data_IF_590408237616
#
_entry.id   IF_590408237616
#
_cell.length_a   1.000
_cell.length_b   1.000
_cell.length_c   1.000
_cell.angle_alpha   90.00
_cell.angle_beta   90.00
_cell.angle_gamma   90.00
#
_symmetry.space_group_name_H-M   'P 1'
#
loop_
_entity.id
_entity.type
_entity.pdbx_description
1 polymer ?
#
# COMPACT_ATOMS: atom_id res chain seq x y z
N UNK A 1 -4.03 -39.99 -2.99
CA UNK A 1 -5.27 -40.32 -2.16
C UNK A 1 -5.95 -41.51 -1.06
N UNK A 2 -5.24 -42.24 -1.20
CA UNK A 2 -5.36 -43.47 -0.24
C UNK A 2 -5.30 -43.08 1.58
N UNK A 3 -4.92 -42.15 1.79
CA UNK A 3 -4.50 -41.78 3.33
C UNK A 3 -5.40 -40.27 3.42
N UNK A 4 -5.98 -40.17 2.53
CA UNK A 4 -6.79 -38.69 2.78
C UNK A 4 -7.85 -38.91 4.05
N UNK A 5 -8.40 -39.91 4.21
CA UNK A 5 -9.37 -40.24 5.27
C UNK A 5 -9.01 -40.77 6.67
N UNK A 6 -7.60 -41.02 6.67
CA UNK A 6 -6.82 -41.29 7.95
C UNK A 6 -6.19 -39.72 8.57
N UNK A 7 -5.90 -39.01 7.41
CA UNK A 7 -5.52 -37.53 8.33
C UNK A 7 -6.84 -36.95 8.89
N UNK A 8 -7.99 -37.41 8.03
CA UNK A 8 -9.67 -36.36 8.11
C UNK A 8 -9.35 -36.64 9.93
N UNK A 9 -9.54 -38.27 10.26
CA UNK A 9 -9.91 -38.89 11.11
C UNK A 9 -8.97 -38.14 11.85
N UNK A 10 -7.77 -38.33 11.76
CA UNK A 10 -6.79 -37.91 12.89
C UNK A 10 -6.97 -36.74 13.35
N UNK A 11 -7.26 -35.63 12.42
CA UNK A 11 -7.46 -33.91 12.54
C UNK A 11 -8.39 -33.71 13.40
N UNK A 12 -9.71 -34.35 13.22
CA UNK A 12 -10.63 -34.35 14.01
C UNK A 12 -11.62 -34.88 15.01
N UNK A 13 -10.47 -35.83 15.43
CA UNK A 13 -10.70 -36.58 16.60
C UNK A 13 -11.06 -35.60 18.27
N UNK A 14 -10.14 -34.70 18.43
CA UNK A 14 -10.69 -33.47 19.20
C UNK A 14 -10.87 -32.29 18.54
N UNK A 15 -12.19 -32.25 18.24
CA UNK A 15 -12.69 -31.36 17.56
C UNK A 15 -12.78 -29.86 18.32
N UNK A 16 -12.80 -29.29 19.50
CA UNK A 16 -12.51 -28.29 20.21
C UNK A 16 -10.75 -27.85 19.40
N UNK A 17 -9.75 -28.87 19.79
CA UNK A 17 -8.49 -28.51 19.73
C UNK A 17 -8.28 -27.92 18.32
N UNK A 18 -8.25 -29.02 17.63
CA UNK A 18 -8.34 -28.44 16.08
C UNK A 18 -8.97 -27.09 15.28
N UNK A 19 -10.38 -26.65 15.90
CA UNK A 19 -11.05 -25.64 16.04
C UNK A 19 -10.38 -24.69 16.31
N UNK A 20 -9.94 -24.38 17.43
CA UNK A 20 -8.98 -23.36 17.86
C UNK A 20 -7.70 -23.19 17.22
N UNK A 21 -6.98 -24.37 16.92
CA UNK A 21 -5.82 -23.83 16.07
C UNK A 21 -5.92 -23.62 14.72
N UNK A 22 -6.91 -24.19 14.09
CA UNK A 22 -7.35 -23.83 12.63
C UNK A 22 -7.78 -22.12 12.72
N UNK A 23 -8.77 -21.67 13.52
CA UNK A 23 -9.13 -20.63 13.97
C UNK A 23 -7.84 -19.52 14.20
N UNK A 24 -7.41 -20.00 15.07
CA UNK A 24 -5.43 -19.21 14.99
C UNK A 24 -4.56 -19.10 13.93
N UNK A 25 -4.64 -19.73 12.76
CA UNK A 25 -4.02 -19.90 11.62
C UNK A 25 -5.17 -19.28 10.61
N UNK A 26 -6.01 -18.89 11.00
CA UNK A 26 -7.06 -18.34 9.87
C UNK A 26 -6.99 -16.94 10.35
N UNK A 27 -7.10 -16.83 11.52
CA UNK A 27 -6.64 -15.19 12.00
C UNK A 27 -5.36 -14.30 11.42
N UNK A 28 -4.33 -15.62 11.73
CA UNK A 28 -3.15 -14.64 11.10
C UNK A 28 -3.05 -14.65 9.92
N UNK A 29 -3.45 -15.80 8.65
CA UNK A 29 -3.27 -15.38 7.61
C UNK A 29 -4.25 -14.17 7.39
N UNK A 30 -5.20 -14.19 7.69
CA UNK A 30 -6.35 -12.97 7.18
C UNK A 30 -5.34 -12.24 8.26
N UNK A 31 -4.77 -11.85 8.90
CA UNK A 31 -3.83 -10.91 9.01
C UNK A 31 -2.87 -9.99 8.35
N UNK A 32 -2.16 -11.36 8.08
CA UNK A 32 -0.69 -11.32 7.47
C UNK A 32 -1.61 -10.90 5.60
N UNK A 33 -2.66 -11.73 5.11
CA UNK A 33 -3.42 -10.90 4.05
C UNK A 33 -3.55 -9.30 3.83
N UNK A 34 -4.21 -8.85 5.06
CA UNK A 34 -4.58 -7.61 5.62
C UNK A 34 -3.40 -6.78 5.32
N UNK A 35 -2.17 -6.88 5.61
CA UNK A 35 -0.95 -6.15 6.40
C UNK A 35 -0.32 -5.86 5.10
N UNK A 36 -0.07 -7.13 4.36
CA UNK A 36 0.29 -7.40 3.00
C UNK A 36 -0.31 -6.28 1.64
N UNK A 37 -1.69 -5.96 2.15
CA UNK A 37 -2.17 -5.63 1.25
C UNK A 37 -2.11 -4.19 1.57
N UNK A 38 -2.12 -3.25 2.85
CA UNK A 38 -1.44 -1.89 3.07
C UNK A 38 -0.39 -1.63 2.34
N UNK A 39 0.96 -2.74 2.44
CA UNK A 39 2.09 -2.69 2.29
C UNK A 39 2.21 -2.22 0.45
N UNK A 40 1.12 -3.18 -0.31
CA UNK A 40 1.51 -3.16 -1.64
C UNK A 40 0.63 -1.81 -2.24
N UNK A 41 -0.56 -1.16 -1.13
CA UNK A 41 -0.98 -0.10 -1.53
C UNK A 41 0.02 0.49 -1.57
N UNK A 42 0.32 0.88 -0.82
CA UNK A 42 1.79 2.42 -0.53
C UNK A 42 2.84 2.38 -1.67
N UNK A 43 3.13 1.06 -1.79
CA UNK A 43 4.04 0.53 -2.76
C UNK A 43 3.87 0.74 -4.52
N UNK A 44 2.54 0.17 -4.89
CA UNK A 44 2.18 0.93 -6.03
C UNK A 44 2.03 2.28 -6.03
N UNK A 45 1.36 2.87 -5.07
CA UNK A 45 1.65 4.27 -5.68
C UNK A 45 2.68 5.26 -5.90
N UNK A 46 3.69 4.07 -5.47
CA UNK A 46 5.44 4.56 -6.37
C UNK A 46 5.80 4.02 -7.77
N UNK A 47 5.14 2.87 -7.82
CA UNK A 47 5.54 2.26 -8.78
C UNK A 47 4.82 2.39 -10.28
N UNK A 48 3.71 3.54 -9.98
CA UNK A 48 3.06 4.32 -11.09
C UNK A 48 3.99 5.65 -11.44
N UNK A 49 4.57 5.74 -10.69
CA UNK A 49 5.37 6.83 -11.12
C UNK A 49 6.14 6.97 -12.45
N UNK A 50 6.17 7.95 -12.97
CA UNK A 50 7.20 8.16 -15.03
C UNK A 50 8.83 8.66 -14.57
N UNK A 51 9.43 7.59 -14.73
CA UNK A 51 11.04 7.32 -14.48
C UNK A 51 11.18 8.90 -15.17
N UNK A 52 10.96 9.51 -16.16
CA UNK A 52 11.01 10.59 -16.49
C UNK A 52 10.68 11.96 -15.42
N UNK A 53 9.98 11.95 -14.40
CA UNK A 53 9.81 12.92 -14.01
C UNK A 53 11.01 12.89 -12.36
N UNK A 54 11.01 13.72 -12.35
CA UNK A 54 11.45 14.44 -11.01
C UNK A 54 10.99 15.55 -10.16
N UNK A 55 11.27 15.25 -8.97
CA UNK A 55 10.93 16.23 -7.63
C UNK A 55 11.40 17.05 -7.34
N UNK A 56 11.55 18.40 -7.43
CA UNK A 56 12.09 19.85 -6.45
C UNK A 56 11.68 20.10 -5.48
N UNK A 57 12.12 19.64 -4.37
CA UNK A 57 11.45 20.41 -3.22
C UNK A 57 12.37 21.12 -2.49
N UNK A 58 12.01 21.61 -1.03
CA UNK A 58 12.69 22.09 -0.63
C UNK A 58 14.17 21.08 0.15
N UNK A 59 15.17 21.53 0.45
CA UNK A 59 15.96 20.57 1.11
C UNK A 59 16.13 19.94 2.70
N UNK A 60 15.55 20.86 3.46
CA UNK A 60 15.49 20.33 4.18
C UNK A 60 14.34 20.29 4.93
N UNK A 61 12.91 20.56 4.57
CA UNK A 61 11.94 20.37 4.43
C UNK A 61 10.94 20.82 3.51
N UNK A 62 10.27 19.63 3.14
CA UNK A 62 8.98 18.72 2.08
C UNK A 62 8.04 20.35 2.17
N UNK A 63 8.19 20.87 3.73
CA UNK A 63 7.05 21.78 4.03
C UNK A 63 7.08 23.08 3.70
N UNK A 64 8.77 23.27 3.67
CA UNK A 64 9.27 24.72 3.04
C UNK A 64 8.78 24.73 1.39
N UNK A 65 8.59 26.05 1.47
CA UNK A 65 8.16 26.35 0.07
C UNK A 65 9.09 27.40 -0.67
N UNK A 66 8.92 26.82 -2.04
CA UNK A 66 10.42 27.42 -2.86
C UNK A 66 9.85 28.40 -3.36
N UNK A 67 10.38 29.45 -3.95
CA UNK A 67 10.15 30.24 -4.54
C UNK A 67 10.03 30.49 -6.47
N UNK A 68 8.98 30.79 -6.64
CA UNK A 68 8.39 30.53 -7.78
C UNK A 68 9.63 30.97 -9.25
N UNK A 69 10.04 31.92 -9.01
CA UNK A 69 11.00 32.22 -9.96
C UNK A 69 12.52 30.88 -9.93
N UNK A 70 12.20 29.96 -9.20
CA UNK A 70 13.26 29.19 -9.49
C UNK A 70 12.86 28.12 -10.80
N UNK A 71 11.63 28.16 -11.23
CA UNK A 71 10.85 27.59 -12.27
C UNK A 71 11.82 27.59 -13.38
N UNK A 72 12.01 29.04 -13.98
CA UNK A 72 12.30 29.65 -15.37
C UNK A 72 14.11 29.41 -15.44
N UNK A 73 14.67 28.82 -13.82
CA UNK A 73 16.20 28.55 -14.07
C UNK A 73 15.93 26.79 -13.89
N UNK A 74 14.94 26.12 -13.77
CA UNK A 74 14.71 24.98 -13.77
C UNK A 74 14.89 24.48 -14.98
N UNK A 75 13.92 25.67 -16.38
CA UNK A 75 13.73 24.74 -17.74
C UNK A 75 14.72 24.95 -18.37
N UNK A 76 16.09 26.07 -17.82
CA UNK A 76 16.82 26.19 -18.54
C UNK A 76 18.17 25.55 -18.44
N UNK A 77 18.08 24.23 -17.65
CA UNK A 77 18.60 23.02 -17.43
C UNK A 77 19.06 22.23 -18.69
N UNK A 78 20.02 21.80 -19.50
CA UNK A 78 19.46 21.06 -20.30
C UNK A 78 19.57 19.45 -20.18
N UNK A 79 18.71 19.01 -20.81
CA UNK A 79 17.51 17.93 -20.64
C UNK A 79 16.35 17.61 -19.95
N UNK A 80 16.26 19.19 -19.36
CA UNK A 80 14.28 19.61 -18.98
C UNK A 80 13.65 19.60 -19.92
N UNK A 81 12.50 19.24 -20.18
CA UNK A 81 11.61 19.29 -21.47
C UNK A 81 10.61 20.15 -20.51
N UNK A 82 10.25 19.72 -19.64
CA UNK A 82 8.79 20.89 -18.83
C UNK A 82 9.28 20.36 -17.69
N UNK A 83 8.62 21.93 -16.76
CA UNK A 83 8.68 22.05 -15.32
C UNK A 83 7.24 22.52 -15.45
N UNK A 84 6.71 21.89 -14.11
CA UNK A 84 5.34 22.44 -13.60
C UNK A 84 5.46 23.01 -12.13
N UNK A 85 5.12 23.74 -11.18
CA UNK A 85 4.54 23.82 -10.07
C UNK A 85 3.55 23.44 -9.12
N UNK A 86 3.46 22.93 -7.98
CA UNK A 86 2.37 22.55 -7.06
C UNK A 86 2.61 22.70 -6.13
N UNK A 87 1.12 23.34 -5.21
CA UNK A 87 1.36 23.67 -3.87
C UNK A 87 0.40 22.86 -3.34
N UNK A 88 0.40 22.45 -1.80
CA UNK A 88 -0.55 21.52 -1.14
C UNK A 88 -1.39 22.53 -0.58
N UNK A 89 -2.52 22.41 -0.92
CA UNK A 89 -3.82 23.45 -0.12
C UNK A 89 -4.36 22.59 1.27
N UNK A 90 -4.49 21.51 1.27
CA UNK A 90 -5.19 21.54 2.72
C UNK A 90 -6.32 21.72 2.42
N UNK A 91 -7.11 20.39 2.62
CA UNK A 91 -8.75 21.02 2.01
C UNK A 91 -9.32 19.61 2.37
N UNK A 92 -10.65 20.05 3.34
CA UNK A 92 -11.90 19.43 3.36
C UNK A 92 -12.88 19.80 2.83
N UNK A 93 -13.81 19.34 2.46
CA UNK A 93 -15.68 19.76 2.40
C UNK A 93 -16.42 19.15 2.91
N UNK A 94 -17.31 20.23 3.87
CA UNK A 94 -18.52 20.09 4.31
C UNK A 94 -17.69 19.50 5.53
N UNK A 95 -17.47 18.15 6.09
CA UNK A 95 -16.99 18.03 7.00
C UNK A 95 -15.74 17.81 7.36
N UNK A 96 -15.25 17.64 8.76
CA UNK A 96 -13.84 16.94 8.96
C UNK A 96 -13.44 15.90 8.60
N UNK A 97 -14.45 14.88 8.30
CA UNK A 97 -14.10 13.42 7.44
C UNK A 97 -13.64 13.58 5.73
N UNK A 98 -14.33 14.72 5.35
CA UNK A 98 -14.12 14.56 4.18
C UNK A 98 -12.74 15.49 3.54
N UNK A 99 -12.50 14.61 3.82
CA UNK A 99 -10.28 15.47 3.67
C UNK A 99 -10.11 14.14 2.65
N UNK A 100 -9.59 15.64 1.33
CA UNK A 100 -8.73 14.89 -0.01
C UNK A 100 -7.55 15.68 -0.27
N UNK A 101 -6.64 15.31 -0.72
CA UNK A 101 -5.75 15.75 -1.80
C UNK A 101 -6.11 17.28 -2.36
N UNK A 102 -6.06 18.10 -2.68
CA UNK A 102 -6.04 20.02 -3.55
C UNK A 102 -4.49 19.92 -3.97
N UNK A 103 -4.15 20.30 -4.84
CA UNK A 103 -3.07 21.00 -5.14
C UNK A 103 -3.50 21.97 -5.87
N UNK A 104 -2.97 23.44 -5.85
CA UNK A 104 -2.50 24.73 -6.62
C UNK A 104 -1.72 24.23 -8.21
N UNK A 105 -2.11 24.16 -8.61
CA UNK A 105 -1.34 24.34 -9.68
C UNK A 105 -1.81 24.93 -11.26
N UNK A 106 -0.59 25.21 -12.01
CA UNK A 106 -0.35 25.93 -13.00
C UNK A 106 -0.96 24.89 -14.19
N UNK A 107 -2.18 25.63 -14.79
CA UNK A 107 -3.76 24.35 -15.47
C UNK A 107 -2.87 23.84 -16.95
N UNK A 108 -1.90 24.67 -17.21
CA UNK A 108 -1.66 24.18 -18.64
C UNK A 108 -0.55 22.94 -18.59
N UNK A 109 0.45 23.69 -17.69
CA UNK A 109 1.84 22.89 -17.64
C UNK A 109 1.57 21.65 -16.65
N UNK A 110 0.98 21.73 -15.44
CA UNK A 110 0.94 20.47 -14.88
C UNK A 110 0.40 18.98 -15.55
N UNK A 111 -0.86 19.71 -16.75
CA UNK A 111 -1.49 18.50 -17.52
C UNK A 111 -0.95 17.94 -18.31
N UNK A 112 0.35 18.79 -18.61
CA UNK A 112 1.83 18.53 -19.60
C UNK A 112 2.61 17.24 -19.24
N UNK A 113 3.09 17.44 -17.87
CA UNK A 113 3.91 16.70 -16.82
C UNK A 113 2.96 15.18 -16.55
N UNK A 114 1.62 15.24 -16.49
CA UNK A 114 1.03 13.99 -16.22
C UNK A 114 0.22 13.46 -17.56
N UNK A 115 0.27 12.76 -18.73
CA UNK A 115 -0.22 12.51 -19.61
C UNK A 115 -0.96 11.18 -19.68
N UNK A 116 -0.70 10.89 -18.61
CA UNK A 116 -1.45 9.38 -17.97
C UNK A 116 -2.95 10.10 -17.51
N UNK A 117 -3.10 10.70 -17.50
CA UNK A 117 -4.37 11.40 -16.68
C UNK A 117 -5.53 11.88 -18.14
N UNK A 118 -6.23 11.39 -18.22
CA UNK A 118 -7.33 11.93 -19.04
C UNK A 118 -8.20 12.71 -18.48
N UNK A 119 -8.45 13.90 -19.59
CA UNK A 119 -9.37 14.94 -19.43
C UNK A 119 -10.60 15.45 -20.61
N UNK A 120 -11.12 15.67 -20.61
CA UNK A 120 -11.83 16.39 -22.05
C UNK A 120 -10.88 17.43 -22.40
N UNK A 121 -11.04 17.85 -23.67
CA UNK A 121 -10.16 18.97 -24.31
C UNK A 121 -10.77 20.04 -23.74
N UNK A 122 -12.16 19.94 -23.86
CA UNK A 122 -13.04 21.74 -23.76
C UNK A 122 -12.94 21.83 -22.69
N UNK A 123 -12.90 20.74 -21.37
CA UNK A 123 -12.75 21.14 -19.93
C UNK A 123 -11.06 21.51 -19.20
N UNK A 124 -9.85 20.56 -20.29
CA UNK A 124 -8.62 21.03 -20.34
C UNK A 124 -8.82 22.52 -20.49
N UNK A 125 -9.73 22.76 -21.64
CA UNK A 125 -9.49 24.68 -22.09
C UNK A 125 -10.03 25.09 -20.95
N UNK A 126 -11.48 24.63 -20.68
CA UNK A 126 -11.84 25.69 -19.62
C UNK A 126 -11.42 25.78 -18.43
N UNK A 127 -10.58 24.82 -17.80
CA UNK A 127 -9.44 25.01 -16.53
C UNK A 127 -8.26 26.50 -16.70
N UNK A 128 -7.79 26.31 -18.07
CA UNK A 128 -6.79 26.74 -18.40
C UNK A 128 -7.03 28.64 -18.41
N UNK A 129 -8.60 28.69 -18.86
CA UNK A 129 -8.85 30.14 -18.93
C UNK A 129 -9.91 30.49 -17.56
N UNK A 130 -10.03 29.83 -16.86
CA UNK A 130 -11.08 30.15 -15.36
C UNK A 130 -10.13 30.18 -14.73
N UNK A 131 -9.82 31.54 -13.86
CA UNK A 131 -8.89 31.69 -13.46
C UNK A 131 -9.11 31.10 -11.60
N UNK A 132 -10.31 31.34 -11.49
CA UNK A 132 -11.19 29.95 -10.14
C UNK A 132 -11.91 28.58 -10.36
N UNK A 133 -11.08 28.29 -11.70
CA UNK A 133 -11.34 27.14 -11.87
C UNK A 133 -10.93 25.96 -11.02
N UNK A 134 -11.75 24.90 -11.21
CA UNK A 134 -11.00 23.61 -10.62
C UNK A 134 -11.23 22.54 -11.03
N UNK A 135 -10.65 21.04 -11.32
CA UNK A 135 -10.59 20.00 -11.86
C UNK A 135 -10.82 18.82 -10.98
N UNK A 136 -11.86 18.01 -10.97
CA UNK A 136 -11.64 17.44 -9.67
C UNK A 136 -11.58 15.83 -10.54
N UNK A 137 -11.09 14.86 -9.97
CA UNK A 137 -10.87 13.41 -9.90
C UNK A 137 -12.33 12.66 -10.09
N UNK A 138 -12.80 11.82 -10.83
CA UNK A 138 -14.24 11.40 -11.58
C UNK A 138 -14.35 10.43 -10.01
N UNK A 139 -13.53 9.85 -9.14
CA UNK A 139 -14.07 8.72 -8.17
C UNK A 139 -14.27 10.00 -7.25
N UNK A 140 -13.43 11.28 -7.06
CA UNK A 140 -14.21 12.32 -5.81
C UNK A 140 -15.40 12.76 -6.35
N UNK A 141 -15.77 13.28 -7.46
CA UNK A 141 -16.56 13.65 -8.52
C UNK A 141 -18.48 12.83 -8.05
N UNK A 142 -18.04 11.63 -8.48
CA UNK A 142 -19.01 10.62 -8.25
C UNK A 142 -19.27 9.97 -6.52
N UNK A 143 -18.12 10.24 -5.83
CA UNK A 143 -18.76 10.38 -4.25
C UNK A 143 -19.44 11.05 -3.77
N UNK A 144 -19.26 12.51 -4.09
CA UNK A 144 -20.30 13.67 -3.71
C UNK A 144 -20.94 13.95 -4.62
N UNK A 145 -21.47 13.32 -5.62
CA UNK A 145 -22.45 13.87 -7.01
C UNK A 145 -22.21 15.11 -7.01
N UNK A 146 -20.36 15.62 -7.86
CA UNK A 146 -20.41 17.08 -8.89
C UNK A 146 -20.32 17.06 -10.07
N UNK A 147 -20.98 18.18 -10.67
CA UNK A 147 -21.09 18.25 -12.00
C UNK A 147 -20.44 19.18 -12.37
N UNK A 148 -19.42 19.01 -13.58
CA UNK A 148 -19.16 20.20 -14.52
C UNK A 148 -20.13 21.37 -14.59
N UNK A 149 -19.71 22.71 -14.13
CA UNK A 149 -20.83 23.71 -14.37
C UNK A 149 -21.18 24.14 -12.69
N UNK A 150 -21.10 23.82 -12.04
CA UNK A 150 -21.00 23.73 -10.15
C UNK A 150 -20.32 24.94 -9.33
N UNK A 151 -20.39 25.34 -8.43
CA UNK A 151 -19.88 25.94 -7.16
C UNK A 151 -19.01 24.84 -6.41
N UNK A 152 -17.84 24.81 -6.23
CA UNK A 152 -16.87 23.67 -5.29
C UNK A 152 -16.84 24.88 -3.92
N UNK A 153 -17.31 25.17 -2.87
CA UNK A 153 -16.80 25.34 -1.84
C UNK A 153 -15.86 24.25 -0.87
N UNK A 154 -14.89 24.74 -0.78
CA UNK A 154 -13.94 23.93 -0.22
C UNK A 154 -13.14 24.79 1.20
N UNK A 155 -12.85 24.29 2.15
CA UNK A 155 -11.89 25.23 3.31
C UNK A 155 -11.15 24.44 3.11
N UNK A 156 -9.83 25.39 3.19
CA UNK A 156 -8.40 24.92 3.85
C UNK A 156 -8.17 24.89 5.41
N UNK A 157 -7.41 23.97 5.62
CA UNK A 157 -6.74 24.04 6.55
C UNK A 157 -5.38 24.98 7.22
N UNK A 158 -4.76 25.11 6.09
CA UNK A 158 -3.35 25.94 6.24
C UNK A 158 -3.34 26.98 5.71
N UNK A 159 -4.41 27.81 4.72
CA UNK A 159 -4.15 28.60 3.47
C UNK A 159 -5.02 29.57 4.23
N UNK A 160 -5.44 30.84 4.37
CA UNK A 160 -6.31 32.03 5.01
C UNK A 160 -6.17 32.61 3.63
N UNK A 161 -7.45 33.23 3.14
CA UNK A 161 -7.40 34.77 2.23
C UNK A 161 -7.13 35.60 2.80
N UNK A 162 -7.03 36.03 2.29
CA UNK A 162 -6.27 38.02 2.50
C UNK A 162 -7.82 38.56 3.41
N UNK A 163 -8.98 38.44 3.09
CA UNK A 163 -9.87 38.61 4.16
C UNK A 163 -9.97 37.87 5.82
N UNK A 164 -9.05 36.74 6.37
CA UNK A 164 -8.80 35.92 6.88
C UNK A 164 -9.88 34.87 6.78
N UNK A 165 -10.83 34.14 5.46
CA UNK A 165 -11.51 32.91 5.62
C UNK A 165 -10.89 32.21 5.04
N UNK A 166 -10.77 30.86 5.97
CA UNK A 166 -10.46 29.67 5.67
C UNK A 166 -11.63 29.05 4.21
N UNK A 167 -12.56 29.63 3.48
CA UNK A 167 -13.54 29.24 3.04
C UNK A 167 -13.11 29.72 1.65
N UNK A 168 -13.20 28.98 0.83
CA UNK A 168 -12.72 28.99 -0.41
C UNK A 168 -13.58 28.32 -1.85
N UNK A 169 -13.80 29.39 -2.44
CA UNK A 169 -15.12 28.66 -3.72
C UNK A 169 -14.30 28.39 -5.38
N UNK A 170 -14.53 27.55 -6.02
CA UNK A 170 -14.38 27.42 -7.14
C UNK A 170 -15.40 27.13 -8.03
N UNK A 171 -14.93 27.10 -9.26
CA UNK A 171 -15.96 26.57 -10.67
C UNK A 171 -15.11 25.72 -10.75
N UNK A 172 -15.87 24.08 -11.01
CA UNK A 172 -15.59 23.04 -11.28
C UNK A 172 -15.68 23.05 -13.02
N UNK A 173 -14.89 23.26 -13.23
CA UNK A 173 -14.78 22.70 -14.99
C UNK A 173 -14.34 21.98 -15.84
N UNK A 174 -13.71 20.77 -14.70
CA UNK A 174 -13.44 19.68 -15.68
C UNK A 174 -13.24 18.33 -14.25
N UNK A 175 -13.57 17.23 -15.17
CA UNK A 175 -13.67 15.99 -14.54
C UNK A 175 -11.92 15.35 -15.39
N UNK A 176 -11.60 14.82 -14.10
CA UNK A 176 -9.88 14.10 -14.20
C UNK A 176 -10.17 12.31 -13.94
N UNK A 177 -9.80 11.61 -14.86
CA UNK A 177 -9.47 9.88 -15.17
C UNK A 177 -8.39 9.71 -15.51
N UNK A 178 -8.24 8.11 -15.11
CA UNK A 178 -7.12 7.81 -15.52
C UNK A 178 -7.49 6.44 -16.41
N UNK A 179 -7.24 6.03 -17.47
CA UNK A 179 -7.70 4.67 -18.28
C UNK A 179 -6.83 3.63 -17.41
N UNK A 180 -5.41 3.86 -17.04
CA UNK A 180 -4.99 2.91 -16.45
C UNK A 180 -5.48 2.28 -14.54
N UNK A 181 -5.48 1.38 -14.24
CA UNK A 181 -6.55 1.31 -13.38
C UNK A 181 -5.15 1.49 -11.95
N UNK A 182 -4.17 1.45 -12.25
CA UNK A 182 -3.29 1.66 -11.32
C UNK A 182 -2.62 2.89 -10.73
N UNK A 183 -2.81 3.80 -12.34
CA UNK A 183 -2.93 5.43 -11.74
C UNK A 183 -3.79 5.76 -11.79
N UNK A 184 -5.56 5.15 -11.73
CA UNK A 184 -6.18 5.72 -11.50
C UNK A 184 -6.65 6.48 -9.85
N UNK A 185 -6.04 5.96 -9.29
CA UNK A 185 -5.87 6.00 -7.59
C UNK A 185 -5.24 7.60 -7.51
N UNK A 186 -4.12 7.77 -8.37
CA UNK A 186 -3.52 8.69 -8.04
C UNK A 186 -4.56 10.36 -8.37
N UNK A 187 -5.60 9.55 -9.12
CA UNK A 187 -6.16 10.79 -10.16
C UNK A 187 -7.75 11.52 -8.24
N UNK A 188 -7.30 10.64 -7.46
CA UNK A 188 -8.34 11.07 -6.21
C UNK A 188 -8.08 12.26 -5.27
N UNK A 189 -8.00 13.50 -6.25
CA UNK A 189 -7.65 14.94 -5.92
C UNK A 189 -8.54 15.83 -6.74
N UNK A 190 -8.14 16.95 -5.93
CA UNK A 190 -8.39 18.05 -7.04
C UNK A 190 -7.29 19.00 -7.39
N UNK A 191 -7.30 19.52 -8.77
CA UNK A 191 -6.66 20.67 -8.94
C UNK A 191 -7.46 22.11 -8.94
N UNK A 192 -6.74 22.89 -8.40
CA UNK A 192 -6.97 24.27 -8.32
C UNK A 192 -6.20 25.06 -9.37
N UNK A 193 -6.29 26.29 -9.77
CA UNK A 193 -5.73 27.01 -10.67
C UNK A 193 -4.34 28.17 -9.58
N UNK A 194 -3.13 27.80 -10.00
CA UNK A 194 -2.59 28.45 -8.88
C UNK A 194 -2.21 30.30 -8.82
N UNK A 195 -2.77 31.04 -10.08
CA UNK A 195 -2.90 32.08 -10.13
C UNK A 195 -4.06 32.98 -9.35
N UNK A 196 -5.00 32.26 -9.44
CA UNK A 196 -6.05 32.68 -8.62
C UNK A 196 -5.83 31.74 -6.92
N UNK A 197 -4.72 31.45 -6.17
CA UNK A 197 -4.71 30.86 -5.27
C UNK A 197 -3.59 31.67 -4.49
N UNK A 198 -2.63 31.96 -5.70
CA UNK A 198 -1.40 32.74 -5.29
C UNK A 198 -2.18 34.45 -4.89
N UNK A 199 -2.58 34.57 -5.62
CA UNK A 199 -3.09 36.32 -5.20
C UNK A 199 -4.05 36.62 -3.89
N UNK A 200 -4.96 35.25 -3.74
CA UNK A 200 -6.12 35.37 -2.77
C UNK A 200 -5.13 34.83 -1.48
N UNK A 201 -3.74 34.07 -1.63
CA UNK A 201 -3.66 33.39 0.19
C UNK A 201 -3.14 34.88 0.43
N UNK A 202 -3.03 34.31 2.22
CA UNK A 202 -2.99 35.73 3.25
C UNK A 202 -1.36 35.71 2.80
N UNK A 203 -0.32 34.44 2.89
CA UNK A 203 0.76 34.12 3.33
C UNK A 203 1.53 32.90 2.36
N UNK A 204 2.91 33.17 1.90
CA UNK A 204 3.57 32.71 1.16
C UNK A 204 3.35 33.34 -0.48
N UNK A 205 2.88 34.39 -1.03
CA UNK A 205 2.78 34.96 -2.07
C UNK A 205 3.74 34.66 -2.85
N UNK A 206 4.05 34.28 -4.22
CA UNK A 206 5.53 34.05 -4.92
C UNK A 206 5.59 32.46 -4.71
N UNK A 207 5.92 31.67 -3.88
CA UNK A 207 6.34 30.40 -3.61
C UNK A 207 5.55 29.62 -4.08
N UNK A 208 5.49 28.46 -3.89
CA UNK A 208 5.08 27.06 -4.36
C UNK A 208 5.66 25.65 -3.37
N UNK A 209 4.98 25.14 -3.19
CA UNK A 209 5.40 23.83 -2.49
C UNK A 209 6.65 22.56 -3.06
N UNK A 210 6.42 22.50 -4.13
CA UNK A 210 7.85 22.02 -4.74
C UNK A 210 7.22 22.05 -6.32
N UNK A 211 8.53 21.38 -7.23
CA UNK A 211 8.21 21.20 -8.43
C UNK A 211 7.98 19.82 -9.52
N UNK A 212 7.82 19.52 -10.48
CA UNK A 212 7.36 18.48 -11.08
C UNK A 212 8.12 18.98 -12.37
N UNK A 213 9.30 18.38 -12.81
CA UNK A 213 10.31 18.35 -13.62
C UNK A 213 10.61 17.30 -14.73
N UNK A 214 9.82 17.25 -15.92
CA UNK A 214 9.98 16.14 -17.35
C UNK A 214 11.44 16.32 -17.70
N UNK A 215 12.22 15.13 -17.86
CA UNK A 215 13.19 15.33 -18.34
C UNK A 215 13.30 14.07 -19.67
N UNK A 216 14.11 14.58 -21.03
CA UNK A 216 13.77 14.10 -22.19
C UNK A 216 14.55 12.51 -21.98
N UNK A 217 15.34 12.12 -20.95
CA UNK A 217 16.36 10.68 -20.82
C UNK A 217 16.03 10.85 -19.18
N UNK A 218 15.37 9.44 -18.91
CA UNK A 218 15.51 8.65 -17.78
C UNK A 218 16.93 8.03 -17.21
N UNK A 219 17.61 7.80 -18.06
CA UNK A 219 19.22 7.72 -17.63
C UNK A 219 19.69 8.74 -17.14
N UNK A 220 19.59 9.89 -17.77
CA UNK A 220 20.37 11.15 -16.92
C UNK A 220 19.64 11.74 -15.77
N UNK A 221 18.70 11.36 -15.66
CA UNK A 221 17.50 11.93 -14.11
C UNK A 221 18.47 11.67 -13.20
N UNK A 222 19.69 11.25 -12.52
CA UNK A 222 20.57 11.51 -11.68
C UNK A 222 21.50 12.93 -12.00
N UNK A 223 21.98 12.31 -12.93
CA UNK A 223 22.96 13.58 -13.22
C UNK A 223 21.88 15.36 -13.39
N UNK A 224 20.40 15.29 -14.11
CA UNK A 224 19.99 16.93 -14.56
C UNK A 224 19.79 16.89 -12.82
N UNK A 225 19.14 16.05 -11.85
CA UNK A 225 19.17 16.05 -10.38
C UNK A 225 19.78 17.21 -9.71
N UNK A 226 21.20 16.71 -9.94
CA UNK A 226 22.48 17.07 -9.30
C UNK A 226 22.84 18.60 -9.89
N UNK A 227 22.75 18.65 -11.09
CA UNK A 227 22.69 20.21 -11.78
C UNK A 227 21.75 20.83 -11.18
N UNK A 228 20.52 20.98 -11.13
CA UNK A 228 19.33 21.74 -10.47
C UNK A 228 19.67 21.85 -9.01
N UNK A 229 19.92 21.41 -8.25
CA UNK A 229 20.49 21.53 -7.27
C UNK A 229 21.44 22.36 -6.61
N UNK A 230 22.68 22.07 -7.46
CA UNK A 230 24.08 23.03 -7.53
C UNK A 230 23.74 24.34 -8.30
N UNK A 231 22.07 24.46 -8.32
CA UNK A 231 21.56 25.97 -9.04
C UNK A 231 21.39 26.49 -8.27
N UNK A 232 20.98 26.27 -6.97
CA UNK A 232 20.48 26.97 -5.59
C UNK A 232 21.15 26.01 -4.43
N UNK A 233 22.66 25.52 -5.03
CA UNK A 233 23.47 25.51 -3.53
C UNK A 233 24.34 26.91 -3.18
N UNK A 234 23.73 27.21 -1.53
CA UNK A 234 24.24 28.37 -1.34
C UNK A 234 23.51 29.90 -1.19
N UNK A 235 22.24 29.30 -1.73
CA UNK A 235 21.06 29.83 -1.45
C UNK A 235 20.30 29.76 -0.70
N UNK A 236 19.27 31.11 -0.14
CA UNK A 236 18.26 31.19 1.09
C UNK A 236 17.37 29.89 1.50
N UNK A 237 16.81 29.19 -0.37
CA UNK A 237 15.78 27.70 -0.42
C UNK A 237 16.67 26.94 -0.88
N UNK A 238 18.09 26.42 -0.89
CA UNK A 238 18.52 25.37 -1.31
C UNK A 238 17.43 23.98 -1.63
N UNK A 239 17.23 23.54 -2.78
CA UNK A 239 16.62 22.63 -3.78
C UNK A 239 17.63 20.84 -3.06
N UNK A 240 16.40 20.03 -3.10
CA UNK A 240 16.84 18.55 -3.59
C UNK A 240 15.71 18.22 -4.15
N UNK A 241 16.47 17.37 -5.93
CA UNK A 241 15.44 16.99 -6.43
C UNK A 241 16.18 15.73 -6.67
N UNK A 242 15.14 14.88 -6.99
CA UNK A 242 14.92 12.98 -7.14
C UNK A 242 14.18 12.76 -8.01
N UNK A 243 14.04 11.35 -8.23
CA UNK A 243 13.29 10.96 -9.44
C UNK A 243 11.69 11.04 -8.55
N UNK A 244 10.49 10.83 -8.78
CA UNK A 244 9.43 10.85 -8.67
C UNK A 244 9.06 9.40 -7.82
N UNK A 245 9.34 8.62 -7.97
CA UNK A 245 8.96 7.00 -7.52
C UNK A 245 10.20 7.05 -5.82
N UNK A 246 11.53 7.99 -6.04
CA UNK A 246 12.38 7.79 -4.73
C UNK A 246 11.82 8.84 -3.68
N UNK A 247 11.22 9.81 -4.40
CA UNK A 247 10.25 10.86 -3.26
C UNK A 247 9.28 10.24 -2.79
N UNK A 248 8.35 9.70 -3.61
CA UNK A 248 6.85 8.76 -2.86
C UNK A 248 7.27 7.89 -2.03
N UNK A 249 8.53 6.86 -2.41
CA UNK A 249 8.73 6.01 -1.25
C UNK A 249 9.19 6.45 -0.55
N UNK A 250 10.09 7.62 -0.14
CA UNK A 250 11.06 8.57 1.17
C UNK A 250 9.83 8.77 1.48
N UNK A 251 8.82 9.58 1.29
CA UNK A 251 7.74 10.18 1.87
C UNK A 251 6.47 9.31 2.57
N UNK A 252 6.54 7.91 1.70
CA UNK A 252 6.20 6.65 2.81
C UNK A 252 6.92 6.71 3.76
N UNK A 253 8.57 6.81 3.52
CA UNK A 253 9.05 6.13 5.26
C UNK A 253 8.82 7.21 6.11
N UNK A 254 8.62 8.33 5.91
CA UNK A 254 8.70 9.70 6.86
C UNK A 254 7.33 9.39 7.72
N UNK A 255 6.54 9.21 6.90
CA UNK A 255 4.84 8.69 7.65
C UNK A 255 5.36 7.64 8.70
N UNK A 256 6.32 6.99 8.83
CA UNK A 256 6.64 5.57 9.81
C UNK A 256 6.79 4.14 8.28
N UNK A 257 7.95 4.02 8.83
CA UNK A 257 8.67 2.38 7.67
C UNK A 257 7.31 1.43 8.58
N UNK A 258 6.27 1.72 7.45
CA UNK A 258 5.27 0.74 7.92
C UNK A 258 5.60 -0.78 7.07
N UNK A 259 6.48 -0.90 6.24
CA UNK A 259 6.97 -2.23 5.39
C UNK A 259 7.70 -2.48 6.78
N UNK A 260 8.50 -1.90 8.12
CA UNK A 260 9.18 -2.55 8.68
C UNK A 260 8.49 -2.58 9.62
N UNK A 261 7.26 -1.73 10.11
CA UNK A 261 6.05 -2.26 11.33
C UNK A 261 5.43 -3.66 10.79
N UNK A 262 4.98 -3.78 9.33
CA UNK A 262 4.24 -4.95 8.93
C UNK A 262 5.67 -6.06 9.46
N UNK A 263 6.10 -6.04 8.84
CA UNK A 263 7.66 -7.06 9.20
C UNK A 263 7.56 -7.51 10.34
N UNK A 264 7.79 -6.41 11.24
CA UNK A 264 8.08 -7.06 12.82
C UNK A 264 6.79 -7.50 12.97
N UNK A 265 5.32 -6.84 13.08
CA UNK A 265 4.40 -7.70 13.89
C UNK A 265 4.22 -8.83 12.84
N UNK A 266 3.76 -9.06 11.80
CA UNK A 266 4.24 -10.46 10.90
C UNK A 266 5.34 -11.60 11.48
N UNK A 267 6.25 -10.99 11.87
CA UNK A 267 7.15 -11.99 12.38
C UNK A 267 7.29 -12.44 13.91
N UNK A 268 6.30 -11.67 14.77
CA UNK A 268 5.77 -12.05 15.65
C UNK A 268 4.30 -12.55 16.01
N UNK A 269 3.33 -12.66 14.93
CA UNK A 269 2.41 -13.74 14.83
C UNK A 269 2.53 -14.71 14.27
N UNK A 270 3.70 -15.10 13.40
CA UNK A 270 4.22 -16.29 12.84
C UNK A 270 4.83 -17.02 13.92
N UNK A 271 5.76 -16.42 14.83
CA UNK A 271 6.06 -17.00 15.84
C UNK A 271 5.41 -17.45 16.81
N UNK A 272 4.87 -16.82 17.04
CA UNK A 272 3.31 -17.12 18.06
C UNK A 272 2.80 -18.23 17.94
N UNK A 273 2.04 -18.37 16.08
CA UNK A 273 1.35 -19.52 15.54
C UNK A 273 2.44 -20.68 15.75
N UNK A 274 3.86 -20.63 15.59
CA UNK A 274 4.52 -21.56 15.34
C UNK A 274 5.16 -22.75 16.48
N UNK A 275 5.07 -21.41 17.80
CA UNK A 275 5.39 -22.23 19.26
C UNK A 275 3.56 -22.69 19.68
N UNK A 276 2.19 -22.01 19.57
CA UNK A 276 0.95 -22.69 19.01
C UNK A 276 0.58 -23.82 18.23
N UNK A 277 1.27 -23.59 17.69
CA UNK A 277 0.86 -24.66 16.45
C UNK A 277 1.81 -26.33 16.66
N UNK A 278 2.49 -25.80 16.87
CA UNK A 278 3.60 -26.79 17.29
C UNK A 278 3.59 -27.66 18.57
N UNK A 279 3.27 -26.87 19.96
CA UNK A 279 2.82 -27.70 21.31
C UNK A 279 1.39 -28.54 21.07
N UNK A 280 0.66 -27.62 19.87
CA UNK A 280 -0.94 -28.43 19.89
C UNK A 280 -0.33 -29.74 19.06
N UNK A 281 0.74 -29.80 18.41
CA UNK A 281 0.90 -30.86 17.10
C UNK A 281 1.91 -32.16 17.93
N UNK A 282 2.82 -31.04 18.95
CA UNK A 282 3.46 -32.54 19.61
C UNK A 282 2.45 -33.09 20.70
N UNK A 283 1.50 -32.48 21.24
CA UNK A 283 0.39 -33.15 22.39
C UNK A 283 -0.17 -34.16 21.39
N UNK A 284 -0.73 -33.88 20.36
CA UNK A 284 -1.56 -34.56 19.41
C UNK A 284 -0.70 -35.98 19.41
N UNK A 285 0.48 -35.58 18.81
CA UNK A 285 1.20 -37.01 17.96
C UNK A 285 1.68 -37.86 19.42
N UNK A 286 1.68 -37.02 21.19
CA UNK A 286 1.80 -37.95 22.28
C UNK A 286 0.62 -38.88 22.38
N UNK A 287 -0.26 -38.25 22.38
CA UNK A 287 -1.51 -38.99 22.68
C UNK A 287 -2.12 -40.48 21.54
N UNK A 288 -1.20 -40.15 20.21
CA UNK A 288 -1.61 -41.01 19.22
C UNK A 288 -0.39 -42.17 19.11
N UNK A 289 0.91 -42.01 19.93
CA UNK A 289 1.93 -43.20 20.25
C UNK A 289 1.24 -44.58 19.81
N UNK A 290 0.40 -45.24 20.69
CA UNK A 290 0.11 -46.40 20.78
C UNK A 290 -0.94 -46.79 19.17
N UNK A 291 -1.45 -45.53 18.45
CA UNK A 291 -1.94 -45.79 17.29
C UNK A 291 -0.87 -46.08 15.93
N UNK A 292 0.04 -45.21 16.23
CA UNK A 292 1.17 -44.92 15.22
C UNK A 292 2.06 -46.46 15.62
N UNK A 293 2.13 -46.81 16.95
CA UNK A 293 2.57 -48.02 16.96
C UNK A 293 2.04 -49.27 16.40
N UNK A 294 1.05 -49.30 16.27
CA UNK A 294 0.04 -50.00 15.81
C UNK A 294 0.19 -50.34 14.36
N UNK A 295 0.11 -48.95 13.33
CA UNK A 295 0.19 -48.89 11.99
C UNK A 295 2.06 -49.15 11.79
N UNK A 296 2.76 -49.14 12.45
CA UNK A 296 4.28 -49.63 12.54
C UNK A 296 4.04 -51.43 12.78
N UNK A 297 2.69 -52.01 13.14
CA UNK A 297 3.38 -53.32 13.55
C UNK A 297 2.10 -53.84 12.24
N UNK A 298 1.53 -53.09 11.51
CA UNK A 298 0.99 -53.31 10.11
C UNK A 298 1.78 -53.34 8.98
N UNK A 299 2.97 -53.08 9.17
CA UNK A 299 3.86 -52.56 8.28
C UNK A 299 4.54 -50.99 7.29
N UNK A 300 3.53 -50.54 8.23
CA UNK A 300 4.18 -49.30 7.62
C UNK A 300 5.69 -48.66 8.10
N UNK A 301 6.20 -48.52 7.38
CA UNK A 301 7.55 -48.17 7.42
C UNK A 301 8.11 -46.59 8.28
N UNK A 302 8.70 -46.13 9.19
CA UNK A 302 8.79 -44.84 9.53
C UNK A 302 8.76 -43.96 8.93
N UNK A 303 9.08 -43.59 7.61
CA UNK A 303 9.25 -42.67 6.77
C UNK A 303 7.88 -42.76 6.19
N UNK A 304 7.05 -43.41 6.29
CA UNK A 304 5.46 -43.22 5.76
C UNK A 304 4.56 -43.10 7.22
N UNK A 305 5.20 -42.94 8.38
CA UNK A 305 4.28 -42.68 9.24
C UNK A 305 5.00 -40.73 9.83
N UNK A 306 6.35 -40.64 9.14
CA UNK A 306 6.90 -39.09 9.41
C UNK A 306 6.03 -38.65 8.30
N UNK A 307 5.87 -39.22 7.03
CA UNK A 307 4.79 -38.52 5.99
C UNK A 307 3.69 -37.97 6.53
N UNK A 308 3.04 -39.00 7.38
CA UNK A 308 1.41 -38.69 7.29
C UNK A 308 1.66 -37.43 8.49
N UNK A 309 2.43 -37.96 9.62
CA UNK A 309 2.25 -36.39 10.63
C UNK A 309 2.44 -35.40 9.80
N UNK A 310 3.99 -35.26 9.02
CA UNK A 310 4.35 -33.73 8.39
C UNK A 310 2.64 -33.79 7.33
N UNK A 311 2.21 -34.36 6.80
CA UNK A 311 0.78 -34.38 5.38
C UNK A 311 -0.29 -33.90 6.68
N UNK A 312 -0.24 -33.96 8.07
CA UNK A 312 -1.46 -33.55 8.75
C UNK A 312 -1.00 -31.79 9.33
N UNK A 313 -0.11 -31.59 9.57
CA UNK A 313 0.79 -30.61 9.62
C UNK A 313 0.63 -29.55 8.32
N UNK A 314 0.84 -30.05 7.32
CA UNK A 314 0.78 -28.91 6.10
C UNK A 314 -1.20 -28.72 5.54
N UNK A 315 -1.77 -29.52 5.86
CA UNK A 315 -2.87 -29.75 5.49
C UNK A 315 -3.85 -28.86 6.15
N UNK A 316 -3.53 -28.81 7.80
CA UNK A 316 -4.11 -27.56 8.52
C UNK A 316 -3.53 -26.39 8.35
N UNK A 317 -2.28 -26.46 8.21
CA UNK A 317 -1.73 -24.38 7.37
C UNK A 317 -2.18 -24.45 5.76
N UNK A 318 -2.35 -25.05 5.16
CA UNK A 318 -2.91 -25.03 3.63
C UNK A 318 -4.81 -24.50 4.21
N UNK A 319 -5.29 -25.60 4.74
CA UNK A 319 -7.09 -25.05 4.80
C UNK A 319 -7.12 -23.80 5.78
N UNK A 320 -6.33 -24.00 7.02
CA UNK A 320 -6.34 -22.20 8.07
C UNK A 320 -5.87 -21.48 7.16
N UNK A 321 -4.87 -21.10 6.87
CA UNK A 321 -3.91 -20.26 5.54
C UNK A 321 -4.95 -19.76 4.21
N UNK A 322 -5.50 -21.07 4.36
CA UNK A 322 -6.39 -20.84 2.60
C UNK A 322 -7.77 -20.05 3.25
N UNK A 323 -7.96 -20.52 4.05
CA UNK A 323 -9.96 -19.77 4.74
C UNK A 323 -9.16 -18.25 5.00
N UNK A 324 -7.83 -18.04 6.22
CA UNK A 324 -7.61 -16.94 6.33
C UNK A 324 -7.57 -15.46 5.30
N UNK A 325 -6.67 -16.28 4.09
CA UNK A 325 -6.86 -15.78 2.95
C UNK A 325 -7.91 -15.07 2.46
N UNK A 326 -8.74 -15.92 2.14
CA UNK A 326 -10.07 -15.69 1.70
C UNK A 326 -11.21 -14.62 2.38
N UNK A 327 -10.90 -14.84 3.80
CA UNK A 327 -11.40 -13.87 4.37
C UNK A 327 -10.77 -12.57 4.77
N UNK A 328 -9.68 -12.38 4.19
CA UNK A 328 -8.80 -11.25 4.13
C UNK A 328 -9.35 -10.61 2.31
N UNK A 329 -9.53 -10.98 1.31
CA UNK A 329 -10.23 -10.52 0.65
C UNK A 329 -11.53 -10.04 0.96
N UNK A 330 -12.56 -11.07 1.22
CA UNK A 330 -13.82 -10.63 1.28
C UNK A 330 -13.80 -9.39 2.40
N UNK A 331 -13.04 -9.24 3.31
CA UNK A 331 -12.86 -7.66 3.69
C UNK A 331 -12.54 -6.70 3.42
N UNK A 332 -12.08 -6.91 2.08
CA UNK A 332 -11.61 -5.34 1.43
C UNK A 332 -12.59 -4.63 0.45
N UNK A 333 -13.59 -5.11 0.23
CA UNK A 333 -14.91 -3.98 -0.09
C UNK A 333 -14.72 -3.62 0.86
N UNK A 334 -15.39 -3.61 2.24
CA UNK A 334 -15.36 -3.31 3.46
C UNK A 334 -14.36 -2.06 3.86
N UNK A 335 -13.36 -2.14 4.04
CA UNK A 335 -12.15 -1.70 3.97
C UNK A 335 -12.22 -0.38 3.55
N UNK A 336 -11.93 -0.34 2.22
CA UNK A 336 -11.93 0.50 1.12
C UNK A 336 -13.28 1.09 1.09
N UNK A 337 -14.48 0.87 1.19
CA UNK A 337 -15.34 1.80 1.39
C UNK A 337 -15.28 2.56 2.86
N UNK A 338 -14.95 1.77 4.02
CA UNK A 338 -14.16 2.89 4.95
C UNK A 338 -13.69 4.07 4.72
N UNK A 339 -12.50 3.63 4.51
CA UNK A 339 -10.99 4.79 4.10
C UNK A 339 -11.79 6.02 3.29
N UNK A 340 -12.87 6.01 2.54
CA UNK A 340 -13.55 6.99 2.07
C UNK A 340 -12.06 7.40 0.90
N UNK A 341 -11.83 6.43 0.15
CA UNK A 341 -10.51 7.25 -0.72
C UNK A 341 -9.08 7.83 -0.36
N UNK A 342 -9.03 7.58 0.95
CA UNK A 342 -8.42 8.73 1.75
C UNK A 342 -6.54 7.70 1.37
N UNK A 343 -6.82 6.50 1.35
CA UNK A 343 -5.74 5.75 1.08
C UNK A 343 -5.72 4.95 -0.64
N UNK A 344 -4.66 4.69 -1.04
CA UNK A 344 -4.68 3.85 -2.50
C UNK A 344 -5.75 2.38 -2.10
N UNK A 345 -6.27 1.83 -3.03
CA UNK A 345 -7.41 0.74 -2.98
C UNK A 345 -6.61 -0.41 -2.02
N UNK A 346 -6.59 -1.43 -1.19
CA UNK A 346 -6.25 -2.29 -1.00
C UNK A 346 -6.92 -3.66 -1.85
N UNK A 347 -5.68 -4.36 -2.21
CA UNK A 347 -5.92 -5.24 -2.96
C UNK A 347 -5.04 -6.77 -2.84
N UNK A 348 -5.32 -7.36 -3.01
CA UNK A 348 -4.25 -9.04 -2.48
C UNK A 348 -4.53 -9.74 -4.14
N UNK A 349 -2.77 -8.96 -4.48
CA UNK A 349 -2.22 -9.49 -5.54
C UNK A 349 -2.27 -11.34 -5.35
N UNK A 350 -1.77 -12.08 -6.89
CA UNK A 350 -1.19 -13.51 -7.13
C UNK A 350 0.06 -13.63 -6.17
N UNK A 351 0.87 -12.85 -6.27
CA UNK A 351 2.59 -12.53 -4.87
C UNK A 351 1.93 -12.70 -3.72
N UNK A 352 1.29 -12.04 -3.24
CA UNK A 352 1.18 -11.88 -1.49
C UNK A 352 0.41 -13.68 -1.37
N UNK A 353 -0.77 -14.44 -2.56
CA UNK A 353 -0.59 -15.87 -2.31
C UNK A 353 0.14 -16.52 -2.77
N UNK A 354 1.08 -16.60 -3.13
CA UNK A 354 2.61 -17.52 -3.11
C UNK A 354 3.76 -17.15 -1.72
N UNK A 355 3.59 -15.88 -1.93
CA UNK A 355 3.96 -15.53 -0.57
C UNK A 355 3.51 -16.37 0.88
N UNK A 356 2.14 -15.93 1.44
CA UNK A 356 1.35 -17.51 2.30
C UNK A 356 1.94 -18.38 1.87
N UNK A 357 1.72 -18.98 0.73
CA UNK A 357 1.90 -20.31 0.64
C UNK A 357 3.24 -20.86 1.06
N UNK A 358 4.41 -19.98 0.82
CA UNK A 358 5.60 -20.19 1.30
C UNK A 358 5.68 -20.29 2.39
N UNK A 359 5.21 -19.02 3.36
CA UNK A 359 5.19 -19.26 4.37
C UNK A 359 4.43 -20.19 5.07
N UNK A 360 3.62 -20.82 4.59
CA UNK A 360 2.46 -21.83 5.66
C UNK A 360 3.31 -22.93 4.66
N UNK A 361 4.29 -23.51 4.13
CA UNK A 361 4.80 -24.49 3.32
C UNK A 361 6.18 -24.56 4.63
N UNK A 362 6.69 -23.35 5.15
CA UNK A 362 7.47 -23.18 5.87
C UNK A 362 7.46 -23.61 7.38
N UNK A 363 6.26 -22.98 8.14
CA UNK A 363 5.63 -22.96 9.14
C UNK A 363 5.77 -24.67 9.32
N UNK A 364 4.68 -25.11 8.18
CA UNK A 364 3.96 -26.44 8.14
C UNK A 364 5.05 -27.32 8.37
N UNK A 365 6.72 -27.22 7.80
CA UNK A 365 7.55 -27.81 7.88
C UNK A 365 8.68 -27.52 9.50
N UNK A 366 8.82 -26.46 9.64
CA UNK A 366 9.33 -25.99 11.67
C UNK A 366 8.42 -26.54 12.50
N UNK A 367 7.19 -26.69 12.17
CA UNK A 367 6.34 -27.44 13.00
C UNK A 367 6.00 -28.68 13.07
N UNK A 368 5.59 -29.63 11.58
CA UNK A 368 5.76 -30.81 11.64
C UNK A 368 7.28 -31.67 11.81
N UNK A 369 8.26 -31.08 11.75
CA UNK A 369 9.37 -31.79 11.58
C UNK A 369 9.40 -32.86 12.90
N UNK A 370 10.02 -31.87 13.96
CA UNK A 370 10.42 -32.24 15.04
C UNK A 370 9.28 -33.35 15.75
N UNK A 371 8.09 -33.20 15.87
CA UNK A 371 7.16 -34.28 15.86
C UNK A 371 7.22 -35.94 15.32
N UNK A 372 7.25 -35.17 14.46
CA UNK A 372 7.50 -36.51 13.00
C UNK A 372 9.16 -37.22 13.05
N UNK A 373 10.05 -36.70 13.61
CA UNK A 373 11.37 -37.36 14.00
C UNK A 373 11.41 -38.08 15.12
N UNK A 374 10.16 -37.41 16.04
CA UNK A 374 10.23 -38.05 17.39
C UNK A 374 8.95 -39.51 16.70
N UNK A 375 8.02 -39.64 16.64
CA UNK A 375 7.20 -40.77 15.72
C UNK A 375 8.03 -41.48 15.03
N UNK A 376 9.48 -41.42 14.13
CA UNK A 376 10.46 -42.37 13.66
C UNK A 376 10.82 -42.88 14.72
N UNK A 377 11.57 -42.45 15.55
CA UNK A 377 12.37 -42.69 16.78
C UNK A 377 11.26 -44.13 17.76
N UNK A 378 10.38 -43.88 17.24
CA UNK A 378 9.38 -44.64 18.48
C UNK A 378 9.74 -46.36 18.50
N UNK A 379 10.19 -47.12 19.52
CA UNK A 379 10.18 -48.60 19.63
C UNK A 379 8.84 -49.07 19.74
N UNK A 380 8.98 -50.10 19.01
CA UNK A 380 7.44 -50.66 19.42
C UNK A 380 7.38 -51.07 20.33
N UNK A 381 7.91 -51.50 21.36
CA UNK A 381 8.08 -52.52 22.23
C UNK A 381 7.70 -51.58 23.42
N UNK A 382 8.56 -50.21 23.50
CA UNK A 382 8.23 -49.38 24.60
C UNK A 382 6.71 -48.34 24.32
N UNK A 383 6.79 -48.41 22.97
CA UNK A 383 4.87 -47.89 22.91
C UNK A 383 3.68 -48.78 22.87
N UNK A 384 3.72 -50.18 23.01
CA UNK A 384 2.62 -51.10 23.67
C UNK A 384 3.09 -51.09 24.73
N UNK A 385 4.19 -50.99 25.20
CA UNK A 385 4.57 -51.63 27.42
C UNK A 385 3.54 -50.33 28.03
N UNK A 386 3.22 -49.53 27.62
CA UNK A 386 2.32 -48.22 28.65
C UNK A 386 3.63 -47.47 29.43
N UNK A 387 5.09 -47.82 29.27
CA UNK A 387 5.98 -46.93 29.97
C UNK A 387 6.65 -45.75 28.86
#
# INVERSE_FOLDING_TARGET
MRYLPLLWAGLFRKKTRTVLTLLSIVVAFALFGLLQAVQVAFESGADAADAKRLLTTARYSIIEPLPMSYLRRIEQVPGVVGVASADWFGAKYQNESNAFPVFAVDPVRYLDMYPEFTIDRAQREAFARTRTGAVAGKRLADRFGWKVGQKLPISSEIHAKTDGSMSWEFDLVGILDADDPAVRGNTDMVLINVAYFDEARQIGRGKTGWYIVRVADSTQARAISATIDTLFTNSPDETKTQPEKEFALGFAKQIGDIGALVTRILIAVFFTILILTGNTMAQSIRERIPELAILKTLGFSDGKVTALVLAEAVLLLILGGGVGMCAAVAAMPALNGSTGGRFPPLFIGPETWLLATAIAALVALCIGLPPALRANRLKIVDALSGH
#
